data_IF_484104232292
#
_entry.id   IF_484104232292
#
_cell.length_a   1.000
_cell.length_b   1.000
_cell.length_c   1.000
_cell.angle_alpha   90.00
_cell.angle_beta   90.00
_cell.angle_gamma   90.00
#
_symmetry.space_group_name_H-M   'P 1'
#
loop_
_entity.id
_entity.type
_entity.pdbx_description
1 polymer ?
#
# COMPACT_ATOMS: atom_id res chain seq x y z
N UNK A 1 28.75 36.28 -39.41
CA UNK A 1 27.80 35.95 -38.14
C UNK A 1 27.26 37.26 -37.69
N UNK A 2 25.81 37.15 -37.30
CA UNK A 2 24.99 38.45 -36.43
C UNK A 2 25.28 38.45 -35.16
N UNK A 3 25.58 39.57 -34.99
CA UNK A 3 25.36 39.88 -33.64
C UNK A 3 24.57 39.32 -32.84
N UNK A 4 23.40 39.39 -33.35
CA UNK A 4 22.37 38.86 -32.25
C UNK A 4 22.32 37.12 -32.17
N UNK A 5 22.96 36.86 -33.27
CA UNK A 5 22.94 35.20 -32.79
C UNK A 5 23.89 34.50 -31.79
N UNK A 6 24.89 35.67 -31.60
CA UNK A 6 26.31 35.46 -30.97
C UNK A 6 25.76 35.52 -29.74
N UNK A 7 24.50 36.70 -29.33
CA UNK A 7 23.83 37.40 -27.87
C UNK A 7 23.18 36.52 -27.74
N UNK A 8 22.25 35.49 -28.40
CA UNK A 8 21.16 34.81 -28.17
C UNK A 8 21.97 33.46 -27.77
N UNK A 9 23.08 32.49 -27.98
CA UNK A 9 23.88 31.43 -27.76
C UNK A 9 24.70 32.03 -26.85
N UNK A 10 24.92 33.04 -26.48
CA UNK A 10 25.70 33.47 -24.66
C UNK A 10 24.97 33.26 -23.68
N UNK A 11 23.33 33.88 -23.61
CA UNK A 11 22.37 33.89 -22.82
C UNK A 11 22.12 32.16 -22.66
N UNK A 12 21.97 31.60 -24.17
CA UNK A 12 21.49 30.11 -23.55
C UNK A 12 22.46 29.22 -23.15
N UNK A 13 24.01 29.78 -22.95
CA UNK A 13 24.95 28.96 -22.12
C UNK A 13 24.72 29.46 -20.57
N UNK A 14 24.47 30.96 -20.46
CA UNK A 14 24.13 31.11 -19.17
C UNK A 14 22.89 30.36 -18.50
N UNK A 15 22.20 30.28 -18.98
CA UNK A 15 21.04 29.35 -18.55
C UNK A 15 21.30 28.05 -18.30
N UNK A 16 22.05 27.46 -19.06
CA UNK A 16 22.06 26.03 -18.64
C UNK A 16 23.24 26.20 -17.68
N UNK A 17 23.87 26.68 -17.46
CA UNK A 17 25.03 26.83 -16.51
C UNK A 17 24.02 27.03 -14.90
N UNK A 18 23.31 28.17 -14.91
CA UNK A 18 22.60 27.97 -13.92
C UNK A 18 21.67 27.07 -12.97
N UNK A 19 21.31 26.23 -13.95
CA UNK A 19 20.83 24.48 -14.16
C UNK A 19 22.15 23.65 -13.35
N UNK A 20 22.95 24.05 -14.18
CA UNK A 20 24.18 22.91 -13.48
C UNK A 20 24.65 23.27 -12.03
N UNK A 21 24.28 24.11 -11.95
CA UNK A 21 24.91 24.53 -10.46
C UNK A 21 24.31 24.71 -8.93
N UNK A 22 22.51 23.88 -9.46
CA UNK A 22 22.18 23.58 -7.91
C UNK A 22 22.60 22.35 -7.41
N UNK A 23 23.23 23.06 -6.27
CA UNK A 23 24.11 21.62 -5.58
C UNK A 23 23.11 20.60 -5.56
N UNK A 24 23.36 19.20 -5.41
CA UNK A 24 22.81 18.11 -5.12
C UNK A 24 21.79 18.62 -4.16
N UNK A 25 20.40 17.90 -4.49
CA UNK A 25 19.53 18.66 -3.31
C UNK A 25 19.71 17.09 -2.57
N UNK A 26 20.06 17.58 -0.81
CA UNK A 26 20.43 17.13 -0.12
C UNK A 26 19.40 16.36 0.02
N UNK A 27 19.55 14.98 -0.07
CA UNK A 27 18.19 14.48 0.51
C UNK A 27 18.64 14.14 2.14
N UNK A 28 17.71 14.93 2.69
CA UNK A 28 18.09 14.71 4.22
C UNK A 28 18.25 13.50 4.68
N UNK A 29 18.91 12.87 4.55
CA UNK A 29 19.74 11.70 5.22
C UNK A 29 19.56 12.61 6.77
N UNK A 30 18.39 11.67 7.18
CA UNK A 30 18.21 11.25 8.41
C UNK A 30 19.47 11.02 9.10
N UNK A 31 20.20 12.47 9.88
CA UNK A 31 20.92 12.05 10.80
C UNK A 31 20.74 11.12 11.66
N UNK A 32 21.99 9.99 12.25
CA UNK A 32 21.33 8.98 12.92
C UNK A 32 21.14 10.07 14.37
N UNK A 33 19.91 10.35 14.75
CA UNK A 33 19.45 10.32 16.19
C UNK A 33 19.63 10.00 17.32
N UNK A 34 20.99 9.97 17.70
CA UNK A 34 21.38 9.82 18.81
C UNK A 34 21.04 11.48 19.42
N UNK A 35 19.62 11.91 19.35
CA UNK A 35 18.87 12.85 19.74
C UNK A 35 18.80 12.56 21.70
N UNK A 36 19.60 12.35 22.28
CA UNK A 36 19.62 12.92 24.25
C UNK A 36 19.02 11.45 24.53
N UNK A 37 19.69 10.36 24.60
CA UNK A 37 20.20 9.41 25.07
C UNK A 37 20.74 9.83 26.31
N UNK A 38 20.15 10.52 27.29
CA UNK A 38 20.78 10.07 28.62
C UNK A 38 21.64 8.89 28.89
N UNK A 39 23.04 9.29 28.79
CA UNK A 39 23.96 7.88 28.87
C UNK A 39 23.51 7.14 30.66
N UNK A 40 22.53 6.30 30.16
CA UNK A 40 22.37 5.43 31.71
C UNK A 40 23.45 4.79 32.22
N UNK A 41 24.32 5.19 32.79
CA UNK A 41 25.50 4.23 33.44
C UNK A 41 25.47 3.56 34.54
N UNK A 42 25.81 1.73 34.19
CA UNK A 42 25.98 1.02 35.49
C UNK A 42 27.07 0.57 36.36
N UNK A 43 27.16 0.70 37.02
CA UNK A 43 28.35 0.50 37.98
C UNK A 43 28.83 -0.96 38.04
N UNK A 44 29.86 -1.10 37.60
CA UNK A 44 30.39 -2.70 37.33
C UNK A 44 31.95 -2.60 38.25
N UNK A 45 31.82 -3.54 38.84
CA UNK A 45 33.08 -3.46 39.83
C UNK A 45 34.14 -2.24 40.15
N UNK A 46 33.37 -1.33 40.63
CA UNK A 46 34.19 0.00 40.94
C UNK A 46 34.30 1.11 39.64
N UNK A 47 34.10 0.50 38.48
CA UNK A 47 33.78 1.40 37.56
C UNK A 47 32.50 1.65 37.02
N UNK A 48 32.53 2.89 35.94
CA UNK A 48 30.75 3.44 35.43
C UNK A 48 30.93 2.91 33.91
N UNK A 49 30.10 2.41 33.63
CA UNK A 49 30.40 1.93 32.05
C UNK A 49 28.87 2.88 31.45
N UNK A 50 28.90 3.30 30.67
CA UNK A 50 27.90 4.00 29.86
C UNK A 50 27.26 2.59 28.80
N UNK A 51 25.91 3.15 29.18
CA UNK A 51 25.39 2.18 27.84
C UNK A 51 24.15 2.91 27.25
N UNK A 52 23.63 2.51 26.78
CA UNK A 52 23.09 2.95 25.12
C UNK A 52 21.81 1.81 24.64
N UNK A 53 20.76 2.14 25.14
CA UNK A 53 19.66 1.18 24.50
C UNK A 53 19.05 1.53 23.39
N UNK A 54 19.74 0.37 22.42
CA UNK A 54 19.55 0.58 20.57
C UNK A 54 18.36 0.39 20.59
N UNK A 55 17.71 1.11 19.25
CA UNK A 55 15.75 0.38 19.16
C UNK A 55 16.07 -0.92 18.05
N UNK A 56 14.93 -2.05 18.81
CA UNK A 56 14.99 -2.73 18.11
C UNK A 56 14.98 -2.82 16.09
N UNK A 57 15.56 -3.53 15.39
CA UNK A 57 15.63 -3.31 14.49
C UNK A 57 15.28 -4.83 13.50
N UNK A 58 14.28 -4.70 13.15
CA UNK A 58 13.48 -6.02 12.69
C UNK A 58 14.69 -6.28 11.05
N UNK A 59 15.49 -7.63 11.41
CA UNK A 59 16.31 -8.34 10.59
C UNK A 59 15.05 -8.83 9.25
N UNK A 60 15.03 -8.07 7.76
CA UNK A 60 14.00 -9.28 7.18
C UNK A 60 15.18 -9.77 6.17
N UNK A 61 15.08 -10.90 5.53
CA UNK A 61 15.79 -11.65 4.59
C UNK A 61 14.49 -11.46 3.62
N UNK A 62 15.31 -11.53 2.08
CA UNK A 62 14.46 -11.85 0.81
C UNK A 62 14.12 -13.18 0.65
N UNK A 63 13.05 -13.27 0.35
CA UNK A 63 12.00 -14.16 -0.12
C UNK A 63 12.77 -15.37 -1.42
N UNK A 64 13.05 -16.57 -0.96
CA UNK A 64 13.39 -17.39 -2.05
C UNK A 64 12.70 -18.40 -2.54
N UNK A 65 12.02 -18.56 -3.43
CA UNK A 65 11.32 -19.00 -4.22
C UNK A 65 11.23 -20.57 -5.03
N UNK A 66 10.91 -21.72 -4.66
CA UNK A 66 10.84 -23.02 -5.46
C UNK A 66 10.27 -22.71 -6.65
N UNK A 67 9.09 -21.96 -6.70
CA UNK A 67 8.00 -21.55 -7.82
C UNK A 67 8.41 -20.73 -8.41
N UNK A 68 8.64 -21.12 -9.67
CA UNK A 68 8.87 -19.78 -10.71
C UNK A 68 7.58 -19.33 -10.75
N UNK A 69 6.01 -19.61 -10.75
CA UNK A 69 4.57 -18.79 -10.69
C UNK A 69 4.70 -18.31 -9.79
N UNK A 70 4.87 -18.88 -8.66
CA UNK A 70 5.05 -17.81 -7.13
C UNK A 70 5.82 -16.73 -7.08
N UNK A 71 7.07 -16.72 -7.25
CA UNK A 71 7.83 -15.65 -7.63
C UNK A 71 7.82 -14.67 -8.72
N UNK A 72 6.99 -15.18 -9.39
CA UNK A 72 6.31 -13.79 -10.98
C UNK A 72 4.71 -12.89 -10.43
N UNK A 73 4.38 -14.49 -9.42
CA UNK A 73 3.22 -13.37 -8.59
C UNK A 73 3.21 -12.87 -7.96
N UNK A 74 4.45 -12.72 -6.73
CA UNK A 74 4.88 -12.14 -5.66
C UNK A 74 5.51 -10.77 -6.72
N UNK A 75 5.85 -11.01 -7.69
CA UNK A 75 6.61 -9.24 -7.90
C UNK A 75 5.47 -8.68 -9.08
N UNK A 76 4.54 -9.31 -9.26
CA UNK A 76 3.57 -8.79 -9.82
C UNK A 76 2.40 -8.00 -9.23
N UNK A 77 2.36 -8.70 -7.55
CA UNK A 77 1.58 -7.97 -6.55
C UNK A 77 2.63 -6.97 -5.92
N UNK A 78 3.71 -7.28 -5.91
CA UNK A 78 4.84 -5.85 -5.37
C UNK A 78 4.25 -4.63 -6.25
N UNK A 79 4.11 -4.61 -7.70
CA UNK A 79 4.12 -3.32 -8.22
C UNK A 79 2.51 -3.01 -8.19
N UNK A 80 2.08 -3.89 -7.87
CA UNK A 80 0.62 -3.30 -7.30
C UNK A 80 0.50 -2.78 -5.60
N UNK A 81 1.23 -3.24 -4.62
CA UNK A 81 1.03 -3.08 -3.73
C UNK A 81 1.83 -1.35 -3.36
N UNK A 82 3.04 -1.40 -4.60
CA UNK A 82 3.62 -0.12 -4.16
C UNK A 82 2.87 1.29 -5.01
N UNK A 83 2.00 0.81 -5.65
CA UNK A 83 1.34 1.87 -6.29
C UNK A 83 -0.05 2.16 -5.85
N UNK A 84 -0.18 1.16 -4.39
CA UNK A 84 -2.18 1.33 -3.79
C UNK A 84 -1.63 1.91 -2.39
N UNK A 85 0.08 1.79 -2.09
CA UNK A 85 0.29 2.04 -0.79
C UNK A 85 0.12 3.45 -0.38
N UNK A 86 0.30 4.77 -1.34
CA UNK A 86 0.23 6.23 -1.10
C UNK A 86 -1.50 6.16 -0.82
N UNK A 87 -2.35 5.36 -1.56
CA UNK A 87 -3.58 5.68 -1.58
C UNK A 87 -4.41 5.42 0.21
N UNK A 88 -3.72 4.04 0.62
CA UNK A 88 -4.30 3.68 1.61
C UNK A 88 -3.83 3.97 2.58
N UNK A 89 -2.57 4.52 2.69
CA UNK A 89 -2.13 5.55 3.93
C UNK A 89 -3.03 6.92 4.04
N UNK A 90 -2.81 7.72 2.59
CA UNK A 90 -3.68 8.76 2.59
C UNK A 90 -5.26 8.42 2.87
N UNK A 91 -6.28 7.10 3.03
CA UNK A 91 -7.06 6.89 3.57
C UNK A 91 -7.40 6.95 4.59
N UNK A 92 -6.49 6.17 5.48
CA UNK A 92 -6.42 6.02 6.76
C UNK A 92 -6.09 6.78 7.76
N UNK A 93 -5.11 7.84 7.42
CA UNK A 93 -4.91 9.45 8.00
C UNK A 93 -6.50 9.98 7.85
N UNK A 94 -7.01 10.20 6.92
CA UNK A 94 -8.40 10.93 6.65
C UNK A 94 -8.87 10.14 7.45
N UNK A 95 -9.52 9.02 7.24
CA UNK A 95 -10.34 8.17 8.36
C UNK A 95 -10.10 8.47 10.02
N UNK A 96 -8.63 8.87 10.53
CA UNK A 96 -8.47 8.99 11.49
C UNK A 96 -8.95 10.53 11.91
N UNK A 97 -8.30 10.96 10.96
CA UNK A 97 -9.08 13.12 11.22
C UNK A 97 -10.64 12.71 11.15
N UNK A 98 -11.11 12.15 10.58
CA UNK A 98 -12.40 11.70 10.61
C UNK A 98 -13.03 11.47 11.99
N UNK A 99 -12.74 10.55 12.62
CA UNK A 99 -13.14 9.53 13.89
C UNK A 99 -12.94 10.58 15.13
N UNK A 100 -11.90 11.05 14.98
CA UNK A 100 -11.38 12.44 15.83
C UNK A 100 -12.19 13.41 15.69
N UNK A 101 -12.78 13.99 14.81
CA UNK A 101 -13.95 15.44 14.68
C UNK A 101 -14.92 14.75 14.53
N UNK A 102 -15.44 12.82 14.62
CA UNK A 102 -16.78 12.63 14.72
C UNK A 102 -16.79 12.75 16.58
N UNK A 103 -15.89 12.68 17.10
CA UNK A 103 -15.79 12.55 18.86
C UNK A 103 -15.80 13.73 19.32
N UNK A 104 -15.80 14.50 18.89
CA UNK A 104 -15.91 16.30 19.74
C UNK A 104 -17.20 16.29 19.45
N UNK A 105 -18.07 15.78 18.42
CA UNK A 105 -19.26 16.21 18.38
C UNK A 105 -20.39 15.84 19.28
N UNK A 106 -21.22 16.39 19.89
CA UNK A 106 -22.15 16.43 21.05
C UNK A 106 -23.48 16.24 20.98
N UNK A 107 -23.68 16.61 19.66
CA UNK A 107 -25.30 16.22 19.37
C UNK A 107 -25.53 15.47 17.91
N UNK A 108 -26.50 14.36 18.66
CA UNK A 108 -27.10 14.34 17.34
C UNK A 108 -27.17 14.30 15.56
N UNK A 109 -27.61 15.21 15.37
CA UNK A 109 -27.75 16.32 14.15
C UNK A 109 -26.47 16.44 13.78
N UNK A 110 -25.54 17.22 15.00
CA UNK A 110 -23.91 17.54 14.30
C UNK A 110 -23.13 16.57 13.58
N UNK A 111 -23.24 15.39 14.01
CA UNK A 111 -22.64 14.01 13.91
C UNK A 111 -23.55 13.28 12.54
N UNK A 112 -24.78 13.50 12.71
CA UNK A 112 -25.62 13.31 10.87
C UNK A 112 -24.79 14.43 9.69
N UNK A 113 -25.13 15.40 10.48
CA UNK A 113 -24.17 16.49 9.43
C UNK A 113 -23.18 16.54 9.08
N UNK A 114 -22.17 15.75 9.96
CA UNK A 114 -20.43 15.96 9.72
C UNK A 114 -20.68 14.47 8.84
N UNK A 115 -21.40 13.18 9.48
CA UNK A 115 -21.19 11.91 8.73
C UNK A 115 -21.64 12.29 7.14
N UNK A 116 -22.92 12.87 7.25
CA UNK A 116 -23.49 13.18 5.45
C UNK A 116 -22.43 13.48 4.69
N UNK A 117 -21.06 14.85 5.34
CA UNK A 117 -20.42 15.50 4.88
C UNK A 117 -19.15 14.87 4.37
N UNK A 118 -18.14 13.82 5.44
CA UNK A 118 -17.99 13.08 5.03
C UNK A 118 -17.75 11.93 3.89
N UNK A 119 -19.21 11.21 4.12
CA UNK A 119 -19.84 10.61 3.02
C UNK A 119 -19.73 10.91 1.69
N UNK A 120 -20.13 12.14 1.49
CA UNK A 120 -19.77 13.05 0.12
C UNK A 120 -18.15 12.89 -0.05
N UNK A 121 -17.23 13.54 0.47
CA UNK A 121 -15.95 13.61 0.47
C UNK A 121 -15.13 12.37 0.28
N UNK A 122 -15.80 10.79 0.73
CA UNK A 122 -15.38 9.87 0.96
C UNK A 122 -15.93 9.24 -1.27
N UNK A 123 -17.43 9.88 -1.11
CA UNK A 123 -17.55 9.42 -2.58
C UNK A 123 -16.87 10.03 -3.50
N UNK A 124 -16.48 11.27 -3.77
CA UNK A 124 -15.93 12.34 -4.53
C UNK A 124 -14.56 11.37 -4.43
N UNK A 125 -13.63 11.41 -3.94
CA UNK A 125 -12.05 11.28 -3.54
C UNK A 125 -11.92 9.97 -4.03
N UNK A 126 -12.83 8.87 -2.74
CA UNK A 126 -11.86 7.58 -2.77
C UNK A 126 -12.71 6.95 -4.11
N UNK A 127 -14.25 7.39 -5.11
CA UNK A 127 -14.66 6.49 -6.37
C UNK A 127 -13.60 7.64 -7.28
N UNK A 128 -13.09 8.07 -7.15
CA UNK A 128 -12.18 9.12 -8.45
C UNK A 128 -10.93 8.19 -8.21
N UNK A 129 -10.35 7.95 -7.19
CA UNK A 129 -9.05 7.13 -6.92
C UNK A 129 -9.09 5.37 -7.36
N UNK A 130 -10.55 4.91 -6.47
CA UNK A 130 -10.87 3.36 -7.06
C UNK A 130 -10.86 3.52 -8.39
N UNK A 131 -11.61 4.14 -9.54
CA UNK A 131 -11.65 4.58 -10.92
C UNK A 131 -10.54 4.19 -11.69
N UNK A 132 -9.35 4.97 -10.87
CA UNK A 132 -7.65 4.60 -11.82
C UNK A 132 -7.21 2.98 -11.29
N UNK A 133 -8.11 2.21 -10.39
CA UNK A 133 -7.38 1.23 -9.57
C UNK A 133 -7.84 0.17 -10.37
N UNK A 134 -7.42 -1.23 -10.75
CA UNK A 134 -7.76 -2.11 -11.58
C UNK A 134 -9.00 -2.94 -10.29
N UNK A 135 -9.29 -3.80 -10.41
CA UNK A 135 -9.78 -4.54 -9.35
C UNK A 135 -9.48 -4.68 -8.26
N UNK A 136 -8.16 -5.56 -8.54
CA UNK A 136 -6.95 -6.22 -7.70
C UNK A 136 -6.27 -5.38 -7.31
N UNK A 137 -6.03 -4.14 -7.66
CA UNK A 137 -5.50 -3.07 -6.90
C UNK A 137 -6.57 -2.74 -5.99
N UNK A 138 -7.66 -2.24 -6.09
CA UNK A 138 -8.73 -2.09 -5.29
C UNK A 138 -9.21 -3.37 -3.91
N UNK A 139 -8.78 -4.48 -4.75
CA UNK A 139 -8.90 -5.13 -3.35
C UNK A 139 -7.98 -5.41 -2.29
N UNK A 140 -5.96 -5.04 -3.26
CA UNK A 140 -5.29 -4.68 -2.30
C UNK A 140 -5.68 -3.56 -1.54
N UNK A 141 -6.04 -2.27 -2.16
CA UNK A 141 -6.52 -0.95 -1.29
C UNK A 141 -7.19 -1.41 0.20
N UNK A 142 -8.81 -2.12 -0.15
CA UNK A 142 -9.51 -2.02 1.05
C UNK A 142 -9.04 -2.68 1.82
N UNK A 143 -8.02 -4.04 1.68
CA UNK A 143 -6.92 -4.83 2.75
C UNK A 143 -6.18 -3.52 3.63
N UNK A 144 -5.35 -3.23 2.85
CA UNK A 144 -4.55 -2.04 3.36
C UNK A 144 -5.25 -1.43 3.85
N UNK A 145 -6.43 -0.89 4.10
CA UNK A 145 -7.52 -0.02 4.94
C UNK A 145 -7.13 -0.79 5.98
N UNK A 146 -7.83 -2.04 5.71
CA UNK A 146 -8.16 -2.66 7.28
C UNK A 146 -7.09 -2.88 8.08
N UNK A 147 -5.65 -3.52 7.55
CA UNK A 147 -4.44 -3.18 8.20
C UNK A 147 -4.25 -1.94 8.86
N UNK A 148 -4.66 -0.84 8.42
CA UNK A 148 -4.42 0.49 9.02
C UNK A 148 -5.13 1.23 9.97
N UNK A 149 -6.15 0.57 9.78
CA UNK A 149 -7.46 0.86 10.78
C UNK A 149 -8.11 0.23 11.71
N UNK A 150 -8.15 -1.25 11.25
CA UNK A 150 -8.32 -2.03 12.15
C UNK A 150 -9.80 -2.84 11.73
N UNK A 151 -10.65 -1.78 11.54
CA UNK A 151 -11.74 -1.67 10.87
C UNK A 151 -11.98 -2.64 9.41
N UNK A 152 -12.73 -3.35 9.33
CA UNK A 152 -13.46 -3.75 7.70
C UNK A 152 -13.81 -2.38 6.90
N UNK A 153 -13.29 -2.22 5.26
CA UNK A 153 -13.86 -1.08 4.77
C UNK A 153 -15.61 -1.24 5.54
N UNK A 154 -16.38 -2.27 4.63
CA UNK A 154 -17.47 -2.40 5.27
C UNK A 154 -18.18 -1.75 6.71
N UNK A 155 -17.05 -2.28 8.12
CA UNK A 155 -17.35 -1.49 9.29
C UNK A 155 -17.20 -0.36 9.29
N UNK A 156 -16.33 0.32 8.37
CA UNK A 156 -15.82 1.71 8.29
C UNK A 156 -16.99 2.30 7.82
N UNK A 157 -17.79 1.44 6.70
CA UNK A 157 -18.88 2.45 5.97
C UNK A 157 -20.31 2.35 6.92
N UNK A 158 -20.02 1.42 7.17
CA UNK A 158 -21.51 1.11 7.80
C UNK A 158 -21.23 2.14 9.47
N UNK A 159 -20.49 2.17 10.09
CA UNK A 159 -20.19 3.28 11.06
C UNK A 159 -20.70 4.73 10.93
N UNK A 160 -20.55 5.13 9.80
CA UNK A 160 -20.43 6.09 9.04
C UNK A 160 -22.40 6.26 8.92
N UNK A 161 -23.04 5.79 9.18
CA UNK A 161 -24.68 5.89 9.07
C UNK A 161 -25.42 6.24 9.81
N UNK A 162 -26.08 7.77 9.19
CA UNK A 162 -27.43 7.94 8.64
C UNK A 162 -27.80 8.56 7.93
N UNK A 163 -26.95 7.79 6.38
CA UNK A 163 -27.36 8.64 4.96
C UNK A 163 -26.82 8.01 4.14
N UNK A 164 -25.72 6.97 4.24
CA UNK A 164 -25.41 6.31 3.09
C UNK A 164 -26.26 6.21 1.20
N UNK A 165 -25.67 6.64 0.67
CA UNK A 165 -26.82 6.66 -0.79
C UNK A 165 -26.42 5.40 -1.46
N UNK A 166 -27.49 4.63 -1.18
CA UNK A 166 -27.94 3.15 -1.65
C UNK A 166 -27.37 3.27 -2.79
N UNK A 167 -27.04 4.43 -3.85
CA UNK A 167 -26.05 4.26 -4.78
C UNK A 167 -24.76 3.43 -4.88
N UNK A 168 -24.37 3.76 -3.42
CA UNK A 168 -22.69 3.37 -3.32
C UNK A 168 -22.51 1.97 -3.63
N UNK A 169 -23.55 1.35 -2.37
CA UNK A 169 -23.54 0.01 -2.14
C UNK A 169 -24.43 -1.01 -3.00
N UNK A 170 -24.57 -0.04 -3.87
CA UNK A 170 -25.48 -0.88 -5.37
C UNK A 170 -24.04 -1.11 -6.63
N UNK A 171 -23.53 -0.10 -6.42
CA UNK A 171 -22.23 -0.16 -7.58
C UNK A 171 -21.12 -0.68 -6.73
N UNK A 172 -20.94 -0.94 -5.72
CA UNK A 172 -19.67 -1.29 -5.07
C UNK A 172 -19.67 -2.57 -4.87
N UNK A 173 -21.20 -3.15 -4.28
CA UNK A 173 -21.53 -4.52 -4.05
C UNK A 173 -21.59 -5.35 -5.27
N UNK A 174 -21.38 -4.58 -6.07
CA UNK A 174 -21.12 -5.81 -7.76
C UNK A 174 -19.86 -5.61 -7.98
N UNK A 175 -18.72 -5.42 -7.50
CA UNK A 175 -17.52 -5.24 -7.83
C UNK A 175 -17.06 -5.91 -6.64
N UNK A 176 -17.35 -5.47 -5.54
CA UNK A 176 -16.17 -5.77 -4.34
C UNK A 176 -16.73 -5.95 -2.97
N UNK A 177 -18.60 -6.49 -2.87
CA UNK A 177 -19.29 -6.51 -1.52
C UNK A 177 -17.75 -7.92 -0.99
N UNK A 178 -17.26 -8.53 -1.20
CA UNK A 178 -16.82 -9.65 -0.65
C UNK A 178 -15.77 -8.96 0.13
N UNK A 179 -14.74 -7.97 -1.16
CA UNK A 179 -13.55 -7.57 -0.96
C UNK A 179 -13.13 -6.35 0.56
N UNK A 180 -14.80 -5.67 0.43
CA UNK A 180 -15.11 -5.05 1.45
C UNK A 180 -15.35 -5.78 2.72
N UNK A 181 -15.89 -6.93 2.94
CA UNK A 181 -15.65 -7.37 4.33
C UNK A 181 -14.66 -8.28 4.75
N UNK A 182 -13.39 -8.69 3.89
CA UNK A 182 -12.30 -9.16 4.06
C UNK A 182 -11.30 -8.67 4.63
N UNK A 183 -11.11 -8.95 6.01
CA UNK A 183 -10.07 -8.88 7.17
C UNK A 183 -8.74 -8.78 5.65
N UNK A 184 -7.47 -8.30 6.59
CA UNK A 184 -5.77 -8.41 6.84
C UNK A 184 -5.48 -9.63 7.61
N UNK A 185 -5.02 -10.40 7.13
CA UNK A 185 -4.81 -11.96 7.44
C UNK A 185 -3.35 -12.31 6.94
N UNK A 186 -2.34 -11.69 7.84
CA UNK A 186 -0.98 -11.87 6.69
C UNK A 186 -0.73 -13.52 7.54
N UNK A 187 -0.79 -13.59 8.36
CA UNK A 187 -0.49 -15.00 9.32
C UNK A 187 -0.88 -16.77 8.50
N UNK A 188 -2.14 -16.07 8.00
CA UNK A 188 -3.28 -17.53 7.63
C UNK A 188 -3.04 -17.39 6.14
N UNK A 189 -3.36 -16.22 5.29
CA UNK A 189 -3.42 -15.96 4.21
C UNK A 189 -2.31 -15.16 3.25
N UNK A 190 -1.78 -16.45 2.34
CA UNK A 190 -0.59 -16.10 1.75
C UNK A 190 -0.54 -14.70 0.59
N UNK A 191 -1.54 -14.24 0.28
CA UNK A 191 -1.22 -12.92 -0.46
C UNK A 191 -1.05 -12.03 0.50
N UNK A 192 -2.06 -12.24 1.31
CA UNK A 192 -1.76 -10.75 2.92
C UNK A 192 -0.56 -10.77 3.31
N UNK A 193 0.41 -12.26 3.31
CA UNK A 193 1.40 -12.40 3.35
C UNK A 193 2.25 -11.36 3.01
N UNK A 194 2.63 -11.60 1.67
CA UNK A 194 3.62 -11.20 0.64
C UNK A 194 2.80 -9.89 0.66
N UNK A 195 2.09 -9.43 0.84
CA UNK A 195 1.78 -8.00 1.14
C UNK A 195 2.54 -6.71 1.82
N UNK A 196 2.25 -8.08 2.83
CA UNK A 196 3.40 -7.19 4.31
C UNK A 196 4.69 -7.38 4.43
N UNK A 197 5.29 -8.79 3.80
CA UNK A 197 6.59 -8.94 3.06
C UNK A 197 7.32 -7.33 2.20
N UNK A 198 6.23 -7.32 1.32
CA UNK A 198 6.01 -6.13 0.62
C UNK A 198 6.94 -4.68 0.77
N UNK A 199 5.55 -4.59 1.96
CA UNK A 199 5.29 -3.27 2.82
C UNK A 199 6.40 -3.26 3.86
N UNK A 200 7.18 -4.30 4.68
CA UNK A 200 7.95 -3.99 5.30
C UNK A 200 9.90 -3.74 4.77
N UNK A 201 9.69 -4.76 3.45
CA UNK A 201 11.50 -4.35 3.26
C UNK A 201 10.97 -2.69 2.72
N UNK A 202 10.49 -2.31 2.18
CA UNK A 202 9.99 -1.05 1.21
C UNK A 202 10.51 -0.11 2.05
N UNK A 203 9.36 -0.37 3.82
CA UNK A 203 9.63 0.90 4.78
C UNK A 203 11.34 1.13 4.97
N UNK A 204 11.44 -0.29 5.81
CA UNK A 204 12.89 -0.82 5.65
C UNK A 204 13.94 0.17 5.19
N UNK A 205 13.90 -0.22 3.55
CA UNK A 205 14.72 0.29 2.38
C UNK A 205 14.37 1.69 2.70
N UNK A 206 13.52 2.59 3.11
CA UNK A 206 13.21 4.02 3.34
C UNK A 206 12.04 4.34 2.08
N UNK A 207 11.75 3.28 1.41
CA UNK A 207 10.98 3.54 -0.17
C UNK A 207 9.51 3.91 -0.10
N UNK A 208 8.97 3.98 1.29
CA UNK A 208 7.82 4.05 1.34
C UNK A 208 7.59 4.42 2.67
N UNK A 209 6.96 5.67 2.63
CA UNK A 209 6.53 6.29 3.91
C UNK A 209 5.93 5.09 5.05
N UNK A 210 6.47 5.29 6.19
CA UNK A 210 6.16 4.35 6.66
C UNK A 210 4.62 4.94 7.63
N UNK A 211 4.04 3.61 8.42
CA UNK A 211 2.72 3.86 8.91
C UNK A 211 2.39 2.13 9.46
N UNK A 212 2.33 2.17 11.16
CA UNK A 212 2.39 0.99 11.96
C UNK A 212 1.32 0.63 11.72
N UNK A 213 0.53 -0.81 11.38
CA UNK A 213 -0.61 -1.31 11.17
C UNK A 213 -1.58 -1.41 12.83
N UNK A 214 -2.52 -1.38 12.19
CA UNK A 214 -3.36 -1.09 13.64
C UNK A 214 -3.55 -2.19 14.32
N UNK A 215 -3.12 -3.49 13.69
CA UNK A 215 -3.95 -4.57 13.42
C UNK A 215 -2.50 -5.30 13.89
N UNK A 216 -2.60 -6.08 15.47
CA UNK A 216 -2.12 -7.31 15.69
C UNK A 216 -0.86 -8.47 14.90
N UNK A 217 0.06 -8.55 14.71
CA UNK A 217 0.00 -10.20 13.75
C UNK A 217 1.55 -10.13 14.00
N UNK A 218 2.19 -11.62 13.90
CA UNK A 218 3.57 -12.08 13.74
C UNK A 218 4.30 -12.14 12.43
N UNK A 219 4.82 -11.47 11.97
CA UNK A 219 5.79 -11.54 10.82
C UNK A 219 6.20 -12.88 10.48
N UNK A 220 6.99 -12.93 11.93
CA UNK A 220 8.06 -14.44 11.38
C UNK A 220 6.81 -15.89 11.48
N UNK A 221 5.67 -15.71 11.97
CA UNK A 221 4.97 -16.95 12.25
C UNK A 221 4.21 -16.72 11.04
N UNK A 222 3.65 -15.76 10.18
CA UNK A 222 3.21 -15.76 8.80
C UNK A 222 4.41 -15.81 7.68
N UNK A 223 5.69 -15.91 8.23
CA UNK A 223 6.89 -16.28 7.12
C UNK A 223 6.93 -17.65 7.50
N UNK A 224 6.83 -17.85 8.48
CA UNK A 224 7.01 -19.98 8.25
C UNK A 224 5.61 -20.72 7.86
N UNK A 225 4.28 -19.64 8.06
CA UNK A 225 3.45 -20.93 7.45
C UNK A 225 3.90 -20.41 6.17
N UNK A 226 4.04 -19.29 5.31
CA UNK A 226 4.26 -19.16 4.24
C UNK A 226 5.49 -20.43 3.29
N UNK A 227 6.63 -20.36 4.49
CA UNK A 227 7.40 -21.30 3.82
C UNK A 227 6.54 -22.90 4.19
N UNK A 228 6.09 -23.06 4.98
CA UNK A 228 5.25 -24.42 4.78
C UNK A 228 4.20 -24.29 3.59
N UNK A 229 3.39 -23.97 3.47
CA UNK A 229 2.87 -23.60 1.99
C UNK A 229 3.59 -23.71 0.49
N UNK A 230 4.54 -23.42 0.49
CA UNK A 230 5.79 -23.32 -1.01
C UNK A 230 6.10 -24.70 -0.69
N UNK A 231 6.58 -24.95 0.50
CA UNK A 231 7.28 -26.44 0.62
C UNK A 231 6.03 -27.55 0.39
N UNK A 232 4.94 -26.74 -0.11
CA UNK A 232 4.06 -28.51 -0.21
C UNK A 232 2.98 -28.01 -1.45
N UNK A 233 3.69 -27.24 -2.17
CA UNK A 233 3.48 -26.67 -3.71
C UNK A 233 3.69 -28.51 -4.24
N UNK A 234 2.59 -28.69 -5.27
CA UNK A 234 2.63 -30.06 -6.21
C UNK A 234 4.20 -29.79 -6.91
N UNK A 235 4.57 -30.47 -7.36
CA UNK A 235 6.11 -30.53 -7.92
C UNK A 235 5.74 -30.03 -9.63
N UNK A 236 4.34 -30.12 -9.93
CA UNK A 236 3.55 -30.00 -11.24
C UNK A 236 3.05 -28.60 -11.26
N UNK A 237 3.00 -27.91 -9.99
CA UNK A 237 2.35 -26.81 -9.76
C UNK A 237 2.89 -25.36 -10.60
N UNK A 238 4.03 -24.91 -11.43
CA UNK A 238 4.16 -24.37 -11.79
C UNK A 238 3.43 -24.41 -13.75
N UNK A 239 3.63 -26.04 -14.06
CA UNK A 239 3.03 -26.47 -15.30
C UNK A 239 1.15 -26.59 -14.87
N UNK A 240 1.05 -26.95 -14.00
CA UNK A 240 -0.34 -26.44 -14.09
C UNK A 240 -1.14 -25.06 -14.38
N UNK A 241 -0.10 -24.32 -13.53
CA UNK A 241 -1.03 -22.50 -13.39
C UNK A 241 -0.48 -22.03 -15.05
N UNK A 242 0.32 -22.84 -15.53
CA UNK A 242 1.05 -22.38 -16.67
C UNK A 242 0.07 -23.16 -17.63
N UNK A 243 -0.94 -23.68 -17.68
CA UNK A 243 -1.97 -24.60 -18.54
C UNK A 243 -3.51 -23.50 -18.15
N UNK A 244 -3.67 -23.86 -16.87
CA UNK A 244 -4.45 -22.57 -16.94
C UNK A 244 -4.97 -21.33 -16.87
N UNK A 245 -3.61 -20.54 -16.96
CA UNK A 245 -3.30 -19.31 -17.75
C UNK A 245 -3.62 -19.78 -19.40
N UNK A 246 -2.85 -20.62 -19.80
CA UNK A 246 -2.67 -20.49 -21.45
C UNK A 246 -4.26 -21.14 -21.96
N UNK A 247 -5.09 -21.44 -21.53
CA UNK A 247 -6.64 -21.96 -21.31
C UNK A 247 -7.44 -20.54 -21.05
N UNK A 248 -7.41 -19.46 -20.04
CA UNK A 248 -7.75 -18.40 -19.88
C UNK A 248 -8.05 -17.35 -20.96
N UNK A 249 -6.81 -17.50 -21.57
CA UNK A 249 -6.30 -16.79 -22.65
C UNK A 249 -6.99 -17.10 -24.05
N UNK A 250 -7.00 -18.04 -24.23
CA UNK A 250 -7.60 -19.01 -25.32
C UNK A 250 -9.41 -18.60 -25.23
N UNK A 251 -9.88 -18.86 -24.29
CA UNK A 251 -11.41 -18.51 -23.82
C UNK A 251 -11.30 -16.86 -24.00
N UNK A 252 -10.78 -16.15 -23.67
CA UNK A 252 -10.50 -14.60 -23.70
C UNK A 252 -10.45 -14.64 -24.97
N UNK A 253 -9.41 -14.56 -25.79
CA UNK A 253 -9.28 -14.63 -27.48
C UNK A 253 -10.24 -15.26 -28.19
N UNK A 254 -11.25 -16.42 -27.65
CA UNK A 254 -12.12 -16.38 -28.65
C UNK A 254 -13.66 -16.21 -28.60
N UNK A 255 -14.25 -15.22 -27.42
CA UNK A 255 -14.82 -14.77 -26.82
C UNK A 255 -14.95 -13.15 -27.66
N UNK A 256 -13.40 -12.63 -27.55
CA UNK A 256 -13.31 -10.89 -28.13
C UNK A 256 -13.18 -11.37 -29.82
N UNK A 257 -12.70 -12.36 -30.29
CA UNK A 257 -13.35 -12.66 -31.97
C UNK A 257 -14.72 -12.65 -31.96
N UNK A 258 -15.39 -13.57 -31.15
CA UNK A 258 -16.69 -14.03 -31.22
C UNK A 258 -17.25 -12.38 -31.57
N UNK A 259 -17.32 -10.90 -30.37
CA UNK A 259 -17.80 -9.90 -30.18
C UNK A 259 -17.66 -9.54 -31.42
N UNK A 260 -16.17 -9.23 -32.01
CA UNK A 260 -16.07 -8.66 -32.97
C UNK A 260 -16.21 -8.75 -34.70
N UNK A 261 -16.84 -10.29 -34.88
CA UNK A 261 -17.74 -10.96 -35.86
C UNK A 261 -18.56 -10.08 -35.51
N UNK A 262 -19.66 -9.71 -34.33
CA UNK A 262 -20.63 -9.23 -33.95
C UNK A 262 -21.15 -8.27 -34.19
N UNK A 263 -20.15 -6.94 -34.76
CA UNK A 263 -19.76 -5.86 -34.24
C UNK A 263 -19.79 -5.58 -36.29
N UNK A 264 -19.11 -6.05 -36.91
CA UNK A 264 -19.18 -6.09 -38.74
C UNK A 264 -19.88 -6.75 -39.26
N UNK A 265 -20.89 -7.55 -38.52
CA UNK A 265 -22.50 -7.82 -38.67
C UNK A 265 -23.51 -6.93 -38.33
#
# INVERSE_FOLDING_TARGET
MNKIVSFLLSVFCVLAFAKAQQPPTSSSKKKDSISNATAEYYYIDGDSVSSIELDKVMLLQDLNFDSRYERIRYLRLKRKVLKVWPYAKMAAERLTVLDQRLATLRTKNEKKKYAKMVEKYIEDEFNAELKKLTKTEGQILIKLIHRQTGDTAYALLKRLRSGWSAFWFDKTARLFDLSLKEEYLPETVVDDFYVEDILLHHIIDDKLEDQDPAIEFDYFKARSNWKNYERNLPPTYDSIQLAARAKRIREYNKKKARKERRKKK
#
